data_IF_852395631890
#
_entry.id   IF_852395631890
#
_cell.length_a   1.000
_cell.length_b   1.000
_cell.length_c   1.000
_cell.angle_alpha   90.00
_cell.angle_beta   90.00
_cell.angle_gamma   90.00
#
_symmetry.space_group_name_H-M   'P 1'
#
loop_
_entity.id
_entity.type
_entity.pdbx_description
1 polymer ?
#
# COMPACT_ATOMS: atom_id res chain seq x y z
N UNK A 1 12.01 13.23 -12.78
CA UNK A 1 11.46 13.43 -14.23
C UNK A 1 11.01 14.72 -14.55
N UNK A 2 11.03 14.76 -16.07
CA UNK A 2 11.43 16.24 -16.38
C UNK A 2 9.70 17.04 -16.44
N UNK A 3 9.53 17.96 -15.76
CA UNK A 3 8.54 18.35 -15.58
C UNK A 3 7.52 18.35 -17.42
N UNK A 4 6.88 17.88 -17.41
CA UNK A 4 6.06 17.91 -18.79
C UNK A 4 5.54 19.42 -19.17
N UNK A 5 5.90 19.76 -20.27
CA UNK A 5 5.60 21.24 -20.14
C UNK A 5 3.91 21.47 -20.15
N UNK A 6 3.51 22.48 -19.24
CA UNK A 6 1.86 22.06 -19.52
C UNK A 6 1.02 22.48 -21.07
N UNK A 7 0.42 21.56 -21.41
CA UNK A 7 -0.38 22.07 -22.66
C UNK A 7 -1.76 22.71 -22.77
N UNK A 8 -1.38 23.79 -23.26
CA UNK A 8 -2.64 25.14 -23.19
C UNK A 8 -3.41 25.24 -24.49
N UNK A 9 -4.68 24.81 -24.77
CA UNK A 9 -5.48 24.84 -25.55
C UNK A 9 -5.67 26.69 -25.91
N UNK A 10 -5.57 26.98 -27.08
CA UNK A 10 -6.17 28.39 -27.50
C UNK A 10 -7.13 28.12 -28.00
N UNK A 11 -8.60 28.55 -27.59
CA UNK A 11 -9.94 28.35 -28.44
C UNK A 11 -10.52 29.54 -28.69
N UNK A 12 -11.45 29.94 -29.59
CA UNK A 12 -12.40 30.95 -29.87
C UNK A 12 -13.64 30.36 -29.61
N UNK A 13 -14.49 31.23 -29.74
CA UNK A 13 -16.17 31.15 -29.56
C UNK A 13 -16.42 29.79 -30.23
N UNK A 14 -17.69 29.21 -30.11
CA UNK A 14 -18.47 27.55 -30.39
C UNK A 14 -18.90 27.70 -32.00
N UNK A 15 -19.14 29.05 -32.54
CA UNK A 15 -19.49 29.54 -34.15
C UNK A 15 -18.07 29.89 -34.53
N UNK A 16 -17.13 29.45 -34.76
CA UNK A 16 -15.76 30.08 -35.21
C UNK A 16 -15.86 30.90 -36.62
N UNK A 17 -15.96 32.04 -36.77
CA UNK A 17 -15.51 33.00 -37.75
C UNK A 17 -14.06 33.09 -38.06
N UNK A 18 -13.67 33.88 -39.12
CA UNK A 18 -12.61 33.93 -39.78
C UNK A 18 -11.56 35.12 -38.56
N UNK A 19 -12.10 35.97 -37.89
CA UNK A 19 -11.97 36.74 -36.59
C UNK A 19 -11.38 35.45 -35.18
N UNK A 20 -12.03 34.89 -34.92
CA UNK A 20 -12.15 33.72 -34.00
C UNK A 20 -10.94 32.80 -34.64
N UNK A 21 -10.84 32.09 -35.37
CA UNK A 21 -9.64 31.39 -35.73
C UNK A 21 -8.48 31.78 -36.16
N UNK A 22 -8.46 32.87 -36.56
CA UNK A 22 -7.22 33.58 -36.97
C UNK A 22 -6.59 34.38 -35.65
N UNK A 23 -7.46 35.11 -34.70
CA UNK A 23 -6.70 35.17 -33.28
C UNK A 23 -6.58 33.79 -32.71
N UNK A 24 -6.83 32.90 -32.66
CA UNK A 24 -6.44 31.63 -32.03
C UNK A 24 -5.19 31.19 -32.19
N UNK A 25 -4.92 31.41 -33.63
CA UNK A 25 -3.73 30.96 -34.02
C UNK A 25 -2.61 31.93 -33.96
N UNK A 26 -2.75 33.64 -34.44
CA UNK A 26 -1.57 34.52 -34.18
C UNK A 26 -1.29 34.22 -32.78
N UNK A 27 -2.37 34.51 -31.25
CA UNK A 27 -2.07 34.50 -30.26
C UNK A 27 -1.25 32.76 -29.54
N UNK A 28 -1.81 31.78 -30.01
CA UNK A 28 -0.89 30.79 -30.16
C UNK A 28 0.81 30.90 -30.55
N UNK A 29 0.69 31.45 -31.72
CA UNK A 29 2.44 31.80 -32.00
C UNK A 29 2.72 32.95 -30.97
N UNK A 30 1.98 33.70 -30.79
CA UNK A 30 2.82 34.64 -30.33
C UNK A 30 3.49 33.89 -28.55
N UNK A 31 2.34 33.28 -28.29
CA UNK A 31 2.98 32.46 -26.66
C UNK A 31 3.73 31.40 -27.04
N UNK A 32 3.65 30.96 -27.61
CA UNK A 32 4.91 29.99 -27.92
C UNK A 32 6.25 30.60 -28.25
N UNK A 33 6.67 31.94 -28.43
CA UNK A 33 7.69 32.24 -28.82
C UNK A 33 7.70 33.08 -27.45
N UNK A 34 7.37 33.32 -26.10
CA UNK A 34 7.19 33.60 -24.72
C UNK A 34 7.86 32.60 -23.84
N UNK A 35 8.00 31.16 -24.41
CA UNK A 35 7.54 29.62 -23.84
C UNK A 35 7.50 29.30 -22.56
N UNK A 36 6.72 29.86 -22.19
CA UNK A 36 6.35 29.29 -20.82
C UNK A 36 5.53 28.08 -20.70
N UNK A 37 5.13 27.34 -21.76
CA UNK A 37 4.10 26.34 -21.67
C UNK A 37 3.80 26.13 -23.08
N UNK A 38 3.23 24.60 -23.46
CA UNK A 38 3.34 24.76 -25.13
C UNK A 38 1.91 24.79 -25.14
N UNK A 39 1.68 25.85 -26.31
CA UNK A 39 0.32 26.56 -26.94
C UNK A 39 -0.09 25.79 -28.10
N UNK A 40 -1.43 25.33 -28.03
CA UNK A 40 -1.96 24.64 -29.43
C UNK A 40 -3.36 25.78 -29.73
N UNK A 41 -3.58 26.01 -31.12
CA UNK A 41 -4.53 26.36 -31.15
C UNK A 41 -5.64 25.24 -31.78
N UNK A 42 -7.09 25.66 -31.12
CA UNK A 42 -7.93 24.61 -31.22
C UNK A 42 -9.52 25.34 -31.65
N UNK A 43 -9.96 24.51 -32.33
CA UNK A 43 -11.52 25.33 -32.40
C UNK A 43 -12.46 24.67 -32.14
N UNK A 44 -13.66 25.04 -31.62
CA UNK A 44 -14.79 24.87 -30.96
C UNK A 44 -15.99 24.47 -32.16
N UNK A 45 -15.71 24.67 -33.21
CA UNK A 45 -16.72 24.64 -34.38
C UNK A 45 -16.06 24.52 -35.74
N UNK A 46 -17.27 24.23 -36.98
CA UNK A 46 -16.78 23.80 -38.40
C UNK A 46 -16.48 25.27 -38.67
N UNK A 47 -15.36 25.22 -39.36
CA UNK A 47 -15.03 26.54 -40.36
C UNK A 47 -16.08 26.96 -40.75
N UNK A 48 -16.31 28.12 -41.14
CA UNK A 48 -16.90 28.46 -42.46
C UNK A 48 -16.03 28.54 -44.06
N UNK A 49 -16.73 28.77 -45.28
CA UNK A 49 -16.22 28.91 -46.48
C UNK A 49 -15.41 30.44 -46.13
N UNK A 50 -15.50 30.91 -46.12
CA UNK A 50 -14.38 32.46 -45.66
C UNK A 50 -13.37 32.01 -45.06
N UNK A 51 -13.38 31.73 -44.16
CA UNK A 51 -12.28 31.25 -42.90
C UNK A 51 -11.28 30.09 -43.51
N UNK A 52 -12.22 29.27 -44.12
CA UNK A 52 -11.29 28.08 -45.37
C UNK A 52 -10.73 28.71 -46.60
N UNK A 53 -11.42 29.53 -47.14
CA UNK A 53 -10.67 30.31 -48.08
C UNK A 53 -9.46 30.96 -47.69
N UNK A 54 -9.30 32.12 -46.39
CA UNK A 54 -8.48 32.93 -45.88
C UNK A 54 -7.04 31.87 -45.37
N UNK A 55 -7.10 30.79 -44.75
CA UNK A 55 -6.40 29.98 -44.10
C UNK A 55 -5.67 29.15 -45.46
N UNK A 56 -6.75 28.87 -46.66
CA UNK A 56 -5.43 28.68 -47.68
C UNK A 56 -4.67 29.30 -48.50
N UNK A 57 -5.42 30.74 -48.52
CA UNK A 57 -4.70 31.77 -49.17
C UNK A 57 -3.31 32.31 -48.93
N UNK A 58 -3.24 31.90 -47.26
CA UNK A 58 -1.99 32.45 -46.26
C UNK A 58 -1.13 30.82 -46.20
N UNK A 59 -1.85 30.15 -46.41
CA UNK A 59 -1.09 28.42 -46.31
C UNK A 59 -0.87 28.21 -45.03
N UNK A 60 -2.13 28.19 -44.26
CA UNK A 60 -2.35 27.87 -42.51
C UNK A 60 -3.16 26.83 -42.54
N UNK A 61 -2.33 25.64 -42.06
CA UNK A 61 -3.40 24.74 -41.53
C UNK A 61 -4.28 24.70 -40.56
N UNK A 62 -5.66 24.35 -40.78
CA UNK A 62 -7.28 24.79 -39.59
C UNK A 62 -6.54 24.03 -38.34
N UNK A 63 -7.07 25.07 -37.20
CA UNK A 63 -6.56 24.67 -36.38
C UNK A 63 -7.82 23.43 -35.52
N UNK A 64 -7.58 22.13 -35.28
CA UNK A 64 -7.49 20.57 -34.87
C UNK A 64 -8.94 21.00 -34.16
N UNK A 65 -10.17 20.58 -34.04
CA UNK A 65 -11.47 20.48 -33.64
C UNK A 65 -11.50 19.82 -31.85
N UNK A 66 -11.47 20.68 -31.04
CA UNK A 66 -12.15 20.70 -29.88
C UNK A 66 -13.35 20.23 -29.45
N UNK A 67 -13.52 18.90 -29.60
CA UNK A 67 -14.86 18.65 -28.98
C UNK A 67 -15.55 18.42 -27.73
N UNK A 68 -14.59 18.26 -26.73
CA UNK A 68 -14.72 18.19 -25.30
C UNK A 68 -13.29 19.29 -24.48
N UNK A 69 -13.23 19.85 -23.53
CA UNK A 69 -12.97 20.56 -22.62
C UNK A 69 -13.13 20.05 -21.29
N UNK A 70 -13.61 19.75 -20.81
CA UNK A 70 -13.99 18.80 -20.11
C UNK A 70 -12.67 18.78 -19.09
N UNK A 71 -12.16 18.75 -17.65
CA UNK A 71 -11.26 18.17 -17.37
C UNK A 71 -11.11 16.91 -16.65
N UNK A 72 -9.92 16.30 -17.27
CA UNK A 72 -9.73 15.08 -16.90
C UNK A 72 -9.06 14.51 -15.70
N UNK A 73 -8.27 13.10 -15.33
CA UNK A 73 -8.36 13.11 -14.22
C UNK A 73 -6.40 13.47 -14.61
N UNK A 74 -6.13 13.46 -15.60
CA UNK A 74 -4.81 13.79 -15.71
C UNK A 74 -4.53 15.61 -15.79
N UNK A 75 -5.36 15.68 -15.61
CA UNK A 75 -5.37 17.80 -15.66
C UNK A 75 -5.49 18.06 -13.75
N UNK A 76 -5.95 17.33 -12.86
CA UNK A 76 -5.55 17.37 -11.79
C UNK A 76 -4.74 17.16 -10.76
N UNK A 77 -4.43 18.10 -9.97
CA UNK A 77 -3.19 17.60 -9.10
C UNK A 77 -3.78 16.42 -8.17
N UNK A 78 -2.28 15.31 -8.95
CA UNK A 78 -2.65 13.83 -8.38
C UNK A 78 -1.69 13.37 -7.36
N UNK A 79 -1.79 13.74 -5.94
CA UNK A 79 -0.49 12.99 -4.99
C UNK A 79 0.21 11.74 -5.36
N UNK A 80 1.79 11.62 -6.10
CA UNK A 80 2.12 10.31 -6.21
C UNK A 80 1.90 9.45 -4.93
N UNK A 81 2.00 8.38 -5.18
CA UNK A 81 2.35 7.00 -3.54
C UNK A 81 2.55 6.20 -4.01
N UNK A 82 3.84 5.94 -3.65
CA UNK A 82 4.58 4.69 -3.59
C UNK A 82 3.77 3.22 -3.29
N UNK A 83 3.43 2.50 -4.16
CA UNK A 83 2.84 1.72 -3.67
C UNK A 83 3.60 0.50 -2.88
N UNK A 84 2.96 -0.86 -2.20
CA UNK A 84 3.70 -0.90 -0.95
C UNK A 84 3.63 -2.47 -1.33
N UNK A 85 4.82 -3.57 -0.76
CA UNK A 85 4.24 -5.04 -1.02
C UNK A 85 3.09 -5.47 -0.13
N UNK A 86 2.67 -5.95 -1.00
CA UNK A 86 1.37 -7.26 0.53
C UNK A 86 1.65 -8.03 0.89
N UNK A 87 3.00 -8.49 0.90
CA UNK A 87 3.30 -9.42 1.78
C UNK A 87 3.87 -8.45 3.05
N UNK A 88 4.46 -6.83 3.47
CA UNK A 88 4.27 -6.16 3.98
C UNK A 88 3.56 -6.10 5.95
N UNK A 89 3.96 -5.95 7.18
CA UNK A 89 3.29 -6.23 8.25
C UNK A 89 2.38 -4.59 8.20
N UNK A 90 1.42 -5.49 8.69
CA UNK A 90 0.48 -3.92 9.29
C UNK A 90 0.99 -3.24 10.26
N UNK A 91 2.48 -3.74 11.06
CA UNK A 91 3.26 -2.21 11.78
C UNK A 91 3.51 -1.70 10.53
N UNK A 92 4.32 -2.25 9.73
CA UNK A 92 4.98 -1.61 8.78
C UNK A 92 4.29 -0.49 8.00
N UNK A 93 2.99 -0.53 7.60
CA UNK A 93 2.12 -0.29 7.09
C UNK A 93 1.60 0.74 7.84
N UNK A 94 1.20 0.76 8.86
CA UNK A 94 1.41 1.84 9.34
C UNK A 94 2.22 3.08 10.08
N UNK A 95 3.27 2.40 10.50
CA UNK A 95 4.40 3.07 10.56
C UNK A 95 4.48 4.36 8.68
N UNK A 96 4.58 3.19 8.02
CA UNK A 96 4.64 4.23 6.48
C UNK A 96 3.10 5.27 6.41
N UNK A 97 2.23 4.92 6.79
CA UNK A 97 0.77 5.87 6.81
C UNK A 97 0.88 7.64 7.23
N UNK A 98 1.56 6.98 8.98
CA UNK A 98 1.97 7.91 9.77
C UNK A 98 3.20 8.73 9.40
N UNK A 99 3.97 8.13 8.88
CA UNK A 99 5.47 8.94 8.49
C UNK A 99 5.48 9.82 6.95
N UNK A 100 4.09 9.36 6.10
CA UNK A 100 4.10 9.84 5.46
C UNK A 100 2.26 10.92 5.39
N UNK A 101 2.16 10.67 6.40
CA UNK A 101 0.66 11.16 6.60
C UNK A 101 -0.34 11.11 5.43
N UNK A 102 -0.30 9.56 5.18
CA UNK A 102 -1.69 9.29 4.03
C UNK A 102 -2.28 8.32 4.87
N UNK A 103 -3.64 8.37 4.47
CA UNK A 103 -4.32 7.37 4.98
C UNK A 103 -4.83 6.04 4.36
N UNK A 104 -4.38 6.13 3.01
CA UNK A 104 -4.32 4.93 2.25
C UNK A 104 -3.15 4.51 1.53
N UNK A 105 -3.03 3.05 1.69
CA UNK A 105 -1.71 2.86 0.84
C UNK A 105 -2.43 1.60 -0.34
N UNK A 106 -1.48 1.22 -1.36
CA UNK A 106 -2.11 0.90 -2.93
C UNK A 106 -0.78 -0.25 -2.61
N UNK A 107 -1.16 -1.75 -2.78
CA UNK A 107 -0.51 -2.72 -2.76
C UNK A 107 -0.32 -2.78 -4.21
N UNK A 108 1.12 -3.11 -4.52
CA UNK A 108 1.32 -3.76 -6.09
C UNK A 108 1.95 -4.81 -5.89
N UNK A 109 2.01 -5.49 -7.50
CA UNK A 109 2.87 -6.45 -7.76
C UNK A 109 4.54 -5.67 -8.23
N UNK A 110 5.16 -6.48 -8.62
CA UNK A 110 6.38 -6.31 -9.56
C UNK A 110 5.98 -5.97 -10.84
N UNK A 111 4.99 -5.84 -11.65
CA UNK A 111 4.38 -5.20 -12.48
C UNK A 111 4.19 -3.87 -12.41
N UNK A 112 3.90 -3.65 -10.98
CA UNK A 112 2.75 -2.51 -11.23
C UNK A 112 1.72 -2.84 -10.65
N UNK A 113 1.09 -3.71 -10.99
CA UNK A 113 -0.59 -3.67 -11.04
C UNK A 113 -0.98 -3.75 -9.76
N UNK A 114 -2.37 -2.94 -9.61
CA UNK A 114 -2.79 -2.81 -8.41
C UNK A 114 -3.55 -4.23 -8.27
N UNK A 115 -3.41 -4.59 -6.60
CA UNK A 115 -3.16 -5.63 -6.29
C UNK A 115 -4.43 -5.47 -4.90
N UNK A 116 -4.61 -4.70 -4.59
CA UNK A 116 -5.45 -4.08 -3.24
C UNK A 116 -5.11 -2.70 -2.65
N UNK A 117 -5.55 -2.28 -1.40
CA UNK A 117 -6.00 -0.75 -1.17
C UNK A 117 -6.02 -1.85 0.50
N UNK A 118 -4.98 -0.75 0.87
CA UNK A 118 -5.44 -0.95 2.69
C UNK A 118 -5.50 0.57 3.14
N UNK A 119 -6.40 1.03 4.09
CA UNK A 119 -6.99 2.15 4.70
C UNK A 119 -6.63 2.03 5.92
N UNK A 120 -6.44 3.17 6.73
CA UNK A 120 -6.04 3.61 8.57
C UNK A 120 -7.66 2.86 9.25
N UNK A 121 -8.49 2.84 7.95
CA UNK A 121 -9.85 2.23 9.02
C UNK A 121 -9.79 0.63 8.99
N UNK A 122 -8.90 -0.13 8.00
CA UNK A 122 -8.69 -1.23 7.96
C UNK A 122 -7.46 -1.97 8.92
N UNK A 123 -6.87 -0.78 8.69
CA UNK A 123 -5.80 -1.38 10.16
C UNK A 123 -6.43 -1.01 12.00
N UNK A 124 -7.36 -0.03 11.80
CA UNK A 124 -8.07 -0.05 13.02
C UNK A 124 -9.30 -0.98 13.59
N UNK A 125 -9.72 -2.00 12.37
CA UNK A 125 -10.26 -2.64 12.97
C UNK A 125 -9.36 -3.86 12.93
N UNK A 126 -8.59 -4.88 12.52
CA UNK A 126 -7.79 -5.56 12.48
C UNK A 126 -6.79 -5.50 13.70
N UNK A 127 -6.70 -3.92 14.18
CA UNK A 127 -6.28 -4.36 15.62
C UNK A 127 -7.61 -4.00 16.88
N UNK A 128 -8.63 -3.37 16.69
CA UNK A 128 -9.76 -3.91 17.43
C UNK A 128 -10.21 -5.38 17.91
N UNK A 129 -10.04 -6.47 16.46
CA UNK A 129 -10.07 -8.03 16.68
C UNK A 129 -9.20 -8.60 17.47
N UNK A 130 -8.96 -8.21 18.86
CA UNK A 130 -8.30 -8.89 20.05
C UNK A 130 -8.30 -10.09 20.36
N UNK A 131 -9.20 -10.78 20.05
CA UNK A 131 -9.61 -11.98 20.25
C UNK A 131 -9.12 -13.09 19.13
N UNK A 132 -8.45 -12.54 17.84
CA UNK A 132 -8.04 -13.54 17.05
C UNK A 132 -6.76 -13.66 17.11
N UNK A 133 -6.63 -14.98 18.09
CA UNK A 133 -4.94 -14.97 18.63
C UNK A 133 -4.45 -16.17 17.53
N UNK A 134 -5.21 -16.72 16.57
CA UNK A 134 -5.07 -17.85 15.23
C UNK A 134 -4.93 -16.51 13.87
N UNK A 135 -4.42 -15.11 14.22
CA UNK A 135 -4.30 -14.48 12.83
C UNK A 135 -2.93 -14.47 12.33
N UNK A 136 -1.65 -14.97 12.76
CA UNK A 136 -0.92 -15.20 12.23
C UNK A 136 -0.62 -16.49 11.54
N UNK A 137 -1.19 -17.46 12.09
CA UNK A 137 -1.60 -18.77 11.17
C UNK A 137 -2.75 -18.57 10.15
N UNK A 138 -4.09 -18.26 10.33
CA UNK A 138 -4.98 -17.46 9.14
C UNK A 138 -3.90 -16.71 7.88
N UNK A 139 -3.19 -15.45 8.19
CA UNK A 139 -2.89 -15.06 7.11
C UNK A 139 -1.72 -15.43 6.59
N UNK A 140 -0.72 -16.70 7.18
CA UNK A 140 0.47 -17.42 6.72
C UNK A 140 1.40 -16.40 6.90
N UNK A 141 1.53 -15.59 7.91
CA UNK A 141 2.66 -14.57 8.42
C UNK A 141 3.80 -15.23 8.41
N UNK A 142 5.37 -14.55 7.69
CA UNK A 142 6.56 -14.65 8.00
C UNK A 142 6.99 -14.40 8.74
N UNK A 143 7.83 -15.10 9.53
CA UNK A 143 8.73 -15.22 11.14
C UNK A 143 9.71 -13.96 10.47
N UNK A 144 10.09 -13.51 9.04
CA UNK A 144 10.70 -12.19 9.07
C UNK A 144 9.76 -11.16 9.54
N UNK A 145 8.04 -10.65 9.04
CA UNK A 145 7.74 -9.98 9.74
C UNK A 145 7.56 -10.28 11.24
N UNK A 146 7.09 -10.86 12.16
CA UNK A 146 7.27 -11.37 13.19
C UNK A 146 8.98 -11.10 13.67
N UNK A 147 10.31 -10.91 12.87
CA UNK A 147 11.38 -10.35 13.60
C UNK A 147 11.08 -8.78 13.57
N UNK A 148 10.31 -8.50 12.42
CA UNK A 148 10.62 -6.80 11.97
C UNK A 148 9.50 -6.22 13.22
N UNK A 149 8.66 -6.82 13.41
CA UNK A 149 7.76 -6.57 14.49
C UNK A 149 8.17 -6.17 15.58
N UNK A 150 8.66 -7.03 16.37
CA UNK A 150 9.34 -7.51 17.75
C UNK A 150 10.53 -7.11 17.46
N UNK A 151 11.14 -6.30 17.18
CA UNK A 151 12.70 -6.06 16.21
C UNK A 151 13.64 -6.84 17.52
N UNK A 152 12.53 -8.46 16.83
CA UNK A 152 13.67 -9.86 17.61
C UNK A 152 14.56 -10.02 16.37
N UNK A 153 15.39 -11.41 17.24
CA UNK A 153 16.40 -11.87 16.61
C UNK A 153 16.07 -13.31 16.60
N UNK A 154 16.36 -14.09 15.34
CA UNK A 154 16.22 -15.44 15.39
C UNK A 154 17.40 -16.09 15.73
N UNK A 155 17.33 -17.15 17.21
CA UNK A 155 18.18 -17.98 17.44
C UNK A 155 18.01 -19.39 17.01
N UNK A 156 17.11 -19.68 16.15
CA UNK A 156 16.63 -21.07 16.08
C UNK A 156 15.56 -21.04 14.54
N UNK A 157 15.84 -21.68 13.58
CA UNK A 157 14.84 -21.55 12.65
C UNK A 157 15.26 -20.97 11.64
N UNK A 158 13.82 -20.55 10.83
CA UNK A 158 13.50 -20.50 9.06
C UNK A 158 13.12 -18.81 9.27
N UNK A 159 13.85 -17.31 8.88
CA UNK A 159 12.90 -16.29 9.08
C UNK A 159 12.51 -16.00 8.03
N UNK A 160 12.15 -17.19 7.07
CA UNK A 160 11.58 -16.55 5.51
C UNK A 160 10.23 -17.75 5.72
N UNK A 161 10.57 -18.98 6.47
CA UNK A 161 9.37 -19.74 6.74
C UNK A 161 7.71 -18.99 7.34
N UNK A 162 7.28 -19.51 6.73
CA UNK A 162 5.43 -19.15 7.15
C UNK A 162 5.06 -20.04 8.57
N UNK A 163 4.52 -19.51 9.44
CA UNK A 163 3.22 -19.85 10.54
C UNK A 163 2.06 -20.24 9.51
N UNK A 164 2.10 -21.82 10.23
CA UNK A 164 0.77 -22.35 8.83
C UNK A 164 -0.27 -22.78 10.49
N UNK A 165 -0.26 -22.82 11.88
CA UNK A 165 -1.02 -23.30 12.83
C UNK A 165 -0.64 -22.76 14.10
N UNK A 166 -1.44 -22.92 15.03
CA UNK A 166 -1.40 -22.83 16.38
C UNK A 166 -1.61 -21.02 16.39
N UNK A 167 -2.34 -20.21 17.95
CA UNK A 167 -1.92 -19.47 17.84
C UNK A 167 -0.69 -19.09 18.94
N UNK A 168 -0.92 -17.61 19.24
CA UNK A 168 -0.43 -16.73 19.70
C UNK A 168 -1.15 -17.05 21.47
N UNK A 169 -0.26 -17.25 22.51
CA UNK A 169 -0.27 -17.84 23.76
C UNK A 169 0.80 -17.02 24.79
N UNK A 170 0.33 -16.54 25.89
CA UNK A 170 1.48 -16.21 27.01
C UNK A 170 1.24 -17.26 27.89
N UNK A 171 2.80 -17.85 27.81
CA UNK A 171 3.26 -18.52 29.06
C UNK A 171 3.33 -17.83 30.37
N UNK A 172 2.81 -19.00 31.49
CA UNK A 172 2.89 -18.50 32.80
C UNK A 172 3.46 -19.63 33.21
N UNK A 173 2.85 -19.96 34.40
CA UNK A 173 3.63 -21.19 35.60
C UNK A 173 3.42 -22.49 34.43
N UNK A 174 4.42 -23.50 34.52
CA UNK A 174 3.83 -25.06 33.98
C UNK A 174 2.24 -25.21 34.27
N UNK A 175 2.13 -25.00 35.74
CA UNK A 175 0.44 -25.82 36.09
C UNK A 175 -0.45 -25.22 35.19
N UNK A 176 -0.05 -24.04 35.22
CA UNK A 176 -1.22 -23.02 33.88
C UNK A 176 -1.38 -23.97 32.43
N UNK A 177 -0.02 -23.85 32.19
CA UNK A 177 0.17 -23.97 30.61
C UNK A 177 0.02 -26.14 30.41
N UNK A 178 -0.20 -26.44 31.13
CA UNK A 178 -0.45 -28.07 31.03
C UNK A 178 -1.52 -28.36 30.50
N UNK A 179 -1.87 -28.89 29.51
CA UNK A 179 -2.96 -28.92 28.38
C UNK A 179 -3.53 -28.03 27.48
N UNK A 180 -2.66 -26.78 28.05
CA UNK A 180 -3.12 -25.48 27.08
C UNK A 180 -2.46 -24.73 26.26
N UNK A 181 -1.19 -25.19 26.04
CA UNK A 181 -0.46 -25.31 24.72
C UNK A 181 -0.48 -26.35 24.12
N UNK A 182 -0.84 -25.99 22.53
CA UNK A 182 -1.22 -26.81 21.64
C UNK A 182 -0.21 -26.98 20.84
N UNK A 183 0.15 -27.96 19.54
CA UNK A 183 1.35 -28.17 18.87
C UNK A 183 1.28 -27.11 17.60
N UNK A 184 2.22 -26.65 17.39
CA UNK A 184 2.14 -25.13 16.69
C UNK A 184 1.62 -23.89 17.31
N UNK A 185 1.62 -23.47 18.85
CA UNK A 185 1.21 -22.40 19.40
C UNK A 185 2.80 -21.63 19.13
N UNK A 186 2.61 -20.23 19.14
CA UNK A 186 3.67 -19.65 19.19
C UNK A 186 3.23 -18.88 20.79
N UNK A 187 4.78 -19.63 21.52
CA UNK A 187 4.32 -18.72 23.02
C UNK A 187 5.34 -17.54 23.28
N UNK A 188 4.92 -16.56 24.25
CA UNK A 188 5.80 -15.87 24.56
C UNK A 188 5.92 -15.93 26.14
N UNK A 189 7.28 -16.52 25.84
CA UNK A 189 7.71 -16.26 27.48
C UNK A 189 8.14 -15.40 27.85
N UNK A 190 9.01 -15.09 29.20
CA UNK A 190 10.15 -14.84 29.74
C UNK A 190 11.23 -15.58 30.45
N UNK A 191 12.24 -15.21 31.20
CA UNK A 191 13.61 -15.86 31.83
C UNK A 191 13.29 -16.80 32.21
N UNK A 192 11.97 -17.62 32.36
CA UNK A 192 11.86 -19.05 33.68
C UNK A 192 11.58 -20.01 32.61
N UNK A 193 13.51 -20.63 32.85
CA UNK A 193 13.95 -21.98 32.22
C UNK A 193 12.66 -23.14 32.23
N UNK A 194 12.09 -23.05 33.12
CA UNK A 194 11.13 -23.81 33.35
C UNK A 194 9.88 -24.12 32.12
N UNK A 195 9.52 -22.69 32.01
CA UNK A 195 8.39 -22.34 31.23
C UNK A 195 8.61 -22.36 30.10
N UNK A 196 9.84 -22.05 29.28
CA UNK A 196 10.68 -22.00 28.02
C UNK A 196 10.80 -23.36 27.96
N UNK A 197 10.86 -24.42 28.75
CA UNK A 197 11.19 -26.24 28.46
C UNK A 197 9.91 -26.65 27.96
N UNK A 198 8.78 -26.54 29.37
CA UNK A 198 7.71 -26.98 29.50
C UNK A 198 6.88 -26.69 27.75
N UNK A 199 7.05 -25.42 27.39
CA UNK A 199 6.26 -25.14 25.93
C UNK A 199 7.07 -25.90 25.32
N UNK A 200 8.00 -26.10 25.08
CA UNK A 200 8.87 -26.44 23.91
C UNK A 200 8.39 -27.63 23.96
N UNK A 201 7.94 -28.89 25.24
CA UNK A 201 8.11 -30.06 25.26
C UNK A 201 6.63 -30.48 24.99
N UNK A 202 6.19 -29.65 24.91
CA UNK A 202 4.26 -29.51 24.18
C UNK A 202 3.53 -29.46 23.83
N UNK A 203 5.08 -29.20 22.56
CA UNK A 203 4.93 -28.86 20.99
C UNK A 203 4.93 -27.52 20.76
N UNK A 204 5.00 -26.57 21.56
CA UNK A 204 4.81 -25.08 20.21
C UNK A 204 5.90 -24.90 19.49
N UNK A 205 4.89 -24.32 18.07
CA UNK A 205 6.06 -24.26 16.77
C UNK A 205 6.85 -23.12 16.91
N UNK A 206 7.05 -22.43 17.96
CA UNK A 206 7.47 -21.50 18.49
C UNK A 206 7.80 -20.92 19.69
N UNK A 207 8.62 -20.54 20.26
CA UNK A 207 8.71 -20.04 22.08
C UNK A 207 9.25 -17.88 21.61
N UNK A 208 8.97 -17.47 21.96
CA UNK A 208 9.33 -15.99 21.80
C UNK A 208 9.85 -15.61 23.19
N UNK A 209 11.42 -15.44 23.32
CA UNK A 209 12.02 -15.04 25.02
C UNK A 209 11.82 -13.61 24.80
N UNK A 210 11.57 -13.01 25.49
CA UNK A 210 10.85 -11.37 26.10
C UNK A 210 11.86 -10.82 27.01
N UNK A 211 12.01 -9.51 27.10
CA UNK A 211 13.16 -8.67 27.85
C UNK A 211 14.64 -8.87 27.41
N UNK A 212 14.75 -9.19 26.12
CA UNK A 212 16.31 -9.36 25.70
C UNK A 212 16.82 -10.06 26.23
N UNK A 213 16.23 -11.17 26.99
CA UNK A 213 16.87 -12.06 27.83
C UNK A 213 17.61 -13.25 27.23
N UNK A 214 18.84 -13.43 27.65
CA UNK A 214 19.91 -14.57 27.10
C UNK A 214 18.82 -15.98 27.34
N UNK A 215 18.97 -17.29 26.05
CA UNK A 215 18.72 -18.59 25.92
C UNK A 215 19.42 -19.31 26.28
N UNK A 216 18.94 -20.41 27.32
CA UNK A 216 20.30 -21.57 27.67
C UNK A 216 20.63 -22.15 26.40
N UNK A 217 22.08 -22.78 26.29
CA UNK A 217 21.90 -23.16 25.52
C UNK A 217 21.29 -25.05 25.06
N UNK A 218 20.60 -25.32 26.61
CA UNK A 218 20.03 -26.93 26.78
C UNK A 218 18.30 -26.53 26.14
N UNK A 219 17.99 -25.26 26.05
CA UNK A 219 16.56 -24.88 25.69
C UNK A 219 17.19 -24.50 23.99
N UNK A 220 17.76 -24.37 23.45
CA UNK A 220 18.36 -24.23 22.13
C UNK A 220 18.64 -25.71 21.82
N UNK A 221 19.35 -26.53 22.12
CA UNK A 221 19.26 -28.07 21.95
C UNK A 221 18.19 -28.45 21.77
N UNK A 222 17.22 -28.35 22.90
CA UNK A 222 15.59 -29.14 23.03
C UNK A 222 15.22 -28.69 22.15
N UNK A 223 14.73 -27.29 21.59
CA UNK A 223 14.27 -26.79 20.63
C UNK A 223 14.32 -27.33 19.07
N UNK A 224 15.62 -27.32 19.06
CA UNK A 224 16.20 -28.30 17.87
C UNK A 224 16.04 -29.71 17.57
N UNK A 225 15.95 -30.19 18.85
CA UNK A 225 15.06 -31.52 18.94
C UNK A 225 13.92 -31.62 18.33
N UNK A 226 13.39 -31.08 18.89
CA UNK A 226 11.94 -30.95 18.66
C UNK A 226 10.85 -29.69 17.54
N UNK A 227 11.88 -29.61 16.73
CA UNK A 227 11.62 -28.81 15.52
C UNK A 227 10.99 -27.17 15.98
N UNK A 228 11.17 -26.96 17.15
CA UNK A 228 10.62 -25.67 17.58
C UNK A 228 11.53 -24.52 17.82
N UNK A 229 11.09 -23.16 16.88
CA UNK A 229 11.74 -21.70 16.58
C UNK A 229 12.03 -21.17 17.78
N UNK A 230 12.90 -20.18 17.78
CA UNK A 230 13.49 -19.43 18.85
C UNK A 230 13.78 -18.44 18.34
N UNK A 231 12.93 -17.69 19.12
CA UNK A 231 13.33 -15.62 18.90
C UNK A 231 13.36 -15.12 20.38
N UNK A 232 14.52 -14.15 20.45
CA UNK A 232 14.49 -13.02 21.22
C UNK A 232 13.31 -11.59 20.87
N UNK A 233 13.57 -11.33 22.00
CA UNK A 233 12.67 -9.59 21.59
C UNK A 233 13.57 -8.95 22.70
N UNK A 234 13.61 -7.36 22.67
CA UNK A 234 13.67 -6.61 24.00
C UNK A 234 12.71 -5.83 24.45
N UNK A 235 11.39 -6.16 23.54
CA UNK A 235 9.98 -5.86 24.26
C UNK A 235 9.87 -7.18 25.49
N UNK A 236 9.05 -6.41 26.44
CA UNK A 236 8.43 -7.06 27.87
C UNK A 236 7.50 -8.61 26.80
N UNK A 237 6.69 -8.87 27.64
CA UNK A 237 5.95 -9.99 27.58
C UNK A 237 4.33 -9.23 27.16
N UNK A 238 3.90 -7.76 27.60
CA UNK A 238 2.85 -7.25 27.48
C UNK A 238 3.39 -6.63 25.91
N UNK A 239 3.72 -5.78 25.99
CA UNK A 239 4.42 -5.07 24.75
C UNK A 239 4.25 -6.04 23.76
N UNK A 240 5.25 -7.49 23.51
CA UNK A 240 5.06 -8.63 22.15
C UNK A 240 3.95 -9.02 22.08
N UNK A 241 2.79 -9.11 23.33
CA UNK A 241 1.61 -9.75 23.40
C UNK A 241 0.75 -8.91 21.89
N UNK A 242 1.23 -7.61 22.44
CA UNK A 242 0.19 -6.43 21.51
C UNK A 242 0.67 -6.53 20.65
N UNK A 243 2.01 -6.17 20.38
CA UNK A 243 2.63 -6.29 19.22
C UNK A 243 2.38 -7.31 17.94
N UNK A 244 2.50 -8.30 18.36
CA UNK A 244 2.96 -9.72 17.44
C UNK A 244 1.81 -9.77 16.70
N UNK A 245 0.60 -9.69 16.96
CA UNK A 245 -0.29 -9.75 15.90
C UNK A 245 -0.19 -8.92 14.83
N UNK A 246 0.41 -7.72 15.08
CA UNK A 246 0.44 -6.59 13.68
C UNK A 246 1.42 -6.70 13.11
N UNK A 247 2.03 -8.58 13.22
CA UNK A 247 3.02 -8.63 11.82
C UNK A 247 2.86 -9.28 10.46
N UNK A 248 0.98 -10.06 10.93
CA UNK A 248 0.37 -10.05 9.98
C UNK A 248 0.32 -9.27 8.77
N UNK A 249 0.41 -9.83 7.31
CA UNK A 249 0.97 -9.23 6.10
C UNK A 249 -0.43 -8.49 5.37
N UNK A 250 -0.42 -6.94 4.92
CA UNK A 250 -1.56 -6.14 4.41
C UNK A 250 -2.68 -7.41 3.50
N UNK A 251 -1.69 -8.20 3.10
CA UNK A 251 -2.63 -8.78 1.99
C UNK A 251 -3.87 -9.45 2.74
N UNK A 252 -3.87 -10.15 4.41
CA UNK A 252 -5.02 -10.70 4.96
C UNK A 252 -5.91 -9.78 5.09
N UNK A 253 -5.74 -8.52 5.21
CA UNK A 253 -7.03 -7.20 5.32
C UNK A 253 -7.15 -6.19 4.55
N UNK A 254 -6.37 -5.86 3.36
CA UNK A 254 -6.80 -5.80 2.28
C UNK A 254 -7.54 -5.37 1.57
N UNK A 255 -8.35 -4.43 0.95
CA UNK A 255 -9.33 -4.81 0.00
C UNK A 255 -8.64 -5.21 -1.14
N UNK A 256 -9.19 -6.15 -1.98
CA UNK A 256 -8.92 -6.93 -3.26
C UNK A 256 -9.84 -6.92 -4.03
N UNK A 257 -11.27 -6.55 -4.01
CA UNK A 257 -12.34 -6.78 -5.08
C UNK A 257 -13.15 -5.48 -4.77
N UNK A 258 -13.49 -5.12 -6.08
CA UNK A 258 -14.24 -3.93 -6.73
C UNK A 258 -13.70 -2.43 -6.60
N UNK A 259 -12.62 -2.87 -6.76
CA UNK A 259 -11.57 -1.32 -6.49
C UNK A 259 -11.57 -0.06 -7.88
N UNK A 260 -11.87 0.76 -7.54
CA UNK A 260 -12.25 1.72 -8.43
C UNK A 260 -11.04 1.91 -9.18
N UNK A 261 -11.05 1.91 -10.40
CA UNK A 261 -9.88 2.01 -11.32
C UNK A 261 -10.75 3.31 -11.95
N UNK A 262 -9.71 4.55 -12.48
CA UNK A 262 -9.75 5.23 -13.78
C UNK A 262 -8.67 5.38 -14.89
N UNK A 263 -8.79 5.49 -16.01
CA UNK A 263 -8.09 6.06 -17.15
C UNK A 263 -7.55 7.49 -16.66
N UNK A 264 -6.66 8.04 -16.80
CA UNK A 264 -5.82 9.20 -16.60
C UNK A 264 -6.73 10.12 -18.07
N UNK A 265 -7.18 9.47 -18.88
CA UNK A 265 -8.22 10.39 -19.79
C UNK A 265 -10.00 10.27 -19.18
N UNK A 266 -9.97 9.71 -17.94
CA UNK A 266 -11.38 9.89 -17.89
C UNK A 266 -11.80 11.32 -17.28
N UNK A 267 -12.86 11.70 -17.81
CA UNK A 267 -13.49 13.06 -16.96
C UNK A 267 -13.55 12.98 -15.59
N UNK A 268 -13.26 13.95 -14.91
CA UNK A 268 -13.21 14.10 -13.67
C UNK A 268 -14.70 14.44 -13.29
N UNK A 269 -15.59 14.76 -13.61
CA UNK A 269 -17.17 14.38 -13.35
C UNK A 269 -17.59 12.88 -13.37
N UNK A 270 -17.56 12.03 -14.35
CA UNK A 270 -17.60 11.18 -14.23
C UNK A 270 -16.98 9.88 -13.19
N UNK A 271 -15.84 10.18 -13.23
CA UNK A 271 -15.36 9.47 -12.39
C UNK A 271 -15.88 10.12 -11.10
N UNK A 272 -15.59 11.25 -10.38
CA UNK A 272 -16.96 11.61 -9.07
C UNK A 272 -18.33 11.07 -9.24
N UNK A 273 -18.97 11.08 -9.93
CA UNK A 273 -20.19 10.31 -10.35
C UNK A 273 -20.28 8.66 -9.52
N UNK A 274 -18.94 8.32 -10.27
CA UNK A 274 -18.75 6.51 -10.26
C UNK A 274 -18.42 6.43 -8.16
N UNK A 275 -17.77 7.74 -7.79
CA UNK A 275 -16.66 7.50 -6.94
C UNK A 275 -18.27 7.71 -5.22
N UNK A 276 -18.83 8.18 -6.16
CA UNK A 276 -19.99 9.12 -4.99
C UNK A 276 -21.46 7.94 -4.86
N UNK A 277 -21.23 6.79 -5.66
CA UNK A 277 -22.43 5.86 -5.73
C UNK A 277 -21.59 4.59 -4.90
#
# INVERSE_FOLDING_TARGET
>A
MPKTRRKVNIIGHRNPDTDSICSALAYTYLKNQLGDAVYEARRAGQINRETAFVLKHFGVEPPRLCTDVSPQVKDIDIREQPGIDKEMSIRAAWSMMRDTEIDTLCAIDEDKELLGLITVKDIANANMDLFDTEVLAKSKTSYKNVLSTLEGEMLLGDPDACITSGRIFIGTSPEIMDGAVNPGDIVLVSNRYEVQMCAIDWGAGAIVVCCGSAVPRTILARAQEKGCIVITTPFDTYAAARLISTAAPVRHFMRSKNLLEFSVNTAVEDARKVMAN
#
